data_IF_034184830439
#
_entry.id   IF_034184830439
#
_cell.length_a   1.000
_cell.length_b   1.000
_cell.length_c   1.000
_cell.angle_alpha   90.00
_cell.angle_beta   90.00
_cell.angle_gamma   90.00
#
_symmetry.space_group_name_H-M   'P 1'
#
loop_
_entity.id
_entity.type
_entity.pdbx_description
1 polymer ?
#
# COMPACT_ATOMS: atom_id res chain seq x y z
N UNK A 1 -11.06 -18.32 -29.86
CA UNK A 1 -10.41 -17.74 -28.70
C UNK A 1 -9.79 -18.13 -27.54
N UNK A 2 -8.56 -18.76 -27.82
CA UNK A 2 -7.62 -18.84 -26.69
C UNK A 2 -7.48 -18.89 -25.44
N UNK A 3 -7.94 -19.63 -24.58
CA UNK A 3 -8.16 -19.44 -22.72
C UNK A 3 -7.31 -18.04 -22.13
N UNK A 4 -5.59 -17.85 -22.91
CA UNK A 4 -4.82 -17.24 -22.66
C UNK A 4 -4.88 -15.84 -23.26
N UNK A 5 -5.79 -16.01 -24.10
CA UNK A 5 -6.17 -14.35 -24.74
C UNK A 5 -7.32 -13.92 -24.34
N UNK A 6 -8.16 -14.41 -23.34
CA UNK A 6 -9.06 -14.19 -22.74
C UNK A 6 -8.61 -13.76 -21.26
N UNK A 7 -7.71 -14.25 -20.41
CA UNK A 7 -7.26 -13.91 -19.13
C UNK A 7 -6.64 -12.64 -19.63
N UNK A 8 -5.29 -12.45 -20.59
CA UNK A 8 -4.87 -11.29 -21.05
C UNK A 8 -5.48 -10.26 -21.17
N UNK A 9 -6.83 -10.48 -21.83
CA UNK A 9 -7.70 -9.00 -21.80
C UNK A 9 -8.50 -9.16 -20.23
N UNK A 10 -8.82 -9.71 -19.55
CA UNK A 10 -9.23 -9.73 -18.27
C UNK A 10 -8.19 -8.68 -17.35
N UNK A 11 -7.25 -9.04 -17.39
CA UNK A 11 -6.00 -8.11 -16.55
C UNK A 11 -5.74 -7.16 -16.72
N UNK A 12 -6.21 -6.78 -18.44
CA UNK A 12 -5.43 -5.31 -18.41
C UNK A 12 -6.88 -4.47 -18.09
N UNK A 13 -8.28 -5.12 -18.02
CA UNK A 13 -9.21 -4.63 -17.93
C UNK A 13 -9.74 -3.73 -16.47
N UNK A 14 -8.19 -4.75 -15.15
CA UNK A 14 -8.22 -4.49 -14.28
C UNK A 14 -7.16 -3.54 -13.92
N UNK A 15 -6.59 -3.40 -14.60
CA UNK A 15 -5.88 -2.30 -14.39
C UNK A 15 -6.46 -0.75 -14.57
N UNK A 16 -7.06 -1.07 -15.71
CA UNK A 16 -8.04 0.20 -16.32
C UNK A 16 -8.67 0.59 -14.93
N UNK A 17 -9.43 -0.08 -14.41
CA UNK A 17 -10.24 -0.22 -13.01
C UNK A 17 -9.64 0.01 -12.05
N UNK A 18 -8.62 -0.29 -11.74
CA UNK A 18 -7.79 0.43 -10.51
C UNK A 18 -7.44 1.75 -10.90
N UNK A 19 -6.68 2.25 -12.01
CA UNK A 19 -5.96 3.32 -12.65
C UNK A 19 -7.78 4.30 -12.32
N UNK A 20 -8.72 3.93 -13.09
CA UNK A 20 -9.60 5.22 -12.72
C UNK A 20 -10.23 5.41 -11.47
N UNK A 21 -10.17 3.88 -10.54
CA UNK A 21 -10.47 4.63 -9.42
C UNK A 21 -9.74 5.26 -8.32
N UNK A 22 -8.72 5.63 -8.68
CA UNK A 22 -7.64 6.80 -8.11
C UNK A 22 -8.54 7.96 -8.16
N UNK A 23 -8.20 8.67 -7.33
CA UNK A 23 -8.62 10.36 -7.31
C UNK A 23 -7.08 11.00 -7.68
N UNK A 24 -7.17 12.62 -8.32
CA UNK A 24 -6.69 13.24 -8.88
C UNK A 24 -5.44 13.38 -8.11
N UNK A 25 -5.17 13.64 -7.02
CA UNK A 25 -3.88 13.60 -6.40
C UNK A 25 -3.35 12.25 -6.72
N UNK A 26 -3.63 11.17 -6.41
CA UNK A 26 -2.82 10.05 -6.82
C UNK A 26 -2.83 9.72 -8.21
N UNK A 27 -3.76 9.75 -9.09
CA UNK A 27 -3.31 10.08 -10.22
C UNK A 27 -1.97 10.83 -10.60
N UNK A 28 -2.15 12.31 -10.49
CA UNK A 28 -0.80 13.07 -10.50
C UNK A 28 0.25 12.45 -9.96
N UNK A 29 0.14 11.50 -8.56
CA UNK A 29 1.26 11.26 -8.33
C UNK A 29 2.24 10.00 -9.18
N UNK A 30 1.09 9.39 -9.90
CA UNK A 30 1.42 8.17 -10.67
C UNK A 30 2.19 8.93 -11.84
N UNK A 31 1.45 10.08 -12.45
CA UNK A 31 2.04 10.80 -13.87
C UNK A 31 3.56 11.45 -13.73
N UNK A 32 4.12 12.20 -12.37
CA UNK A 32 5.13 12.12 -11.58
C UNK A 32 5.97 10.85 -11.40
N UNK A 33 5.77 10.17 -11.41
CA UNK A 33 7.18 9.00 -11.11
C UNK A 33 7.16 8.20 -12.42
N UNK A 34 5.63 8.76 -13.51
CA UNK A 34 6.54 7.70 -14.90
C UNK A 34 7.33 9.40 -15.70
N UNK A 35 6.96 10.57 -15.45
CA UNK A 35 7.70 11.65 -15.72
C UNK A 35 9.16 11.28 -15.07
N UNK A 36 9.56 11.09 -14.07
CA UNK A 36 10.37 10.77 -13.40
C UNK A 36 11.14 9.70 -14.02
N UNK A 37 10.69 8.50 -14.41
CA UNK A 37 11.43 7.69 -15.05
C UNK A 37 11.75 7.63 -16.16
N UNK A 38 10.97 8.28 -17.37
CA UNK A 38 11.34 8.87 -18.92
C UNK A 38 12.22 9.72 -18.67
N UNK A 39 12.43 10.73 -17.67
CA UNK A 39 13.61 11.90 -17.82
C UNK A 39 15.18 10.86 -17.78
N UNK A 40 15.38 9.91 -17.11
CA UNK A 40 16.39 9.00 -17.06
C UNK A 40 16.68 8.01 -18.31
N UNK A 41 15.73 7.47 -18.84
CA UNK A 41 15.66 6.87 -20.17
C UNK A 41 16.09 7.81 -21.30
N UNK A 42 16.30 9.37 -21.69
CA UNK A 42 16.39 10.35 -22.52
C UNK A 42 15.09 10.36 -23.85
N UNK A 43 14.21 9.69 -22.98
CA UNK A 43 12.91 10.31 -23.60
C UNK A 43 11.82 11.40 -23.20
N UNK A 44 12.23 12.63 -23.89
CA UNK A 44 11.36 13.61 -23.60
C UNK A 44 10.23 13.26 -23.09
N UNK A 45 9.27 12.25 -22.75
CA UNK A 45 7.50 12.61 -22.34
C UNK A 45 7.46 13.42 -21.86
N UNK A 46 6.08 14.77 -22.24
CA UNK A 46 5.78 15.92 -21.37
C UNK A 46 4.66 14.96 -20.19
N UNK A 47 4.44 15.82 -18.97
CA UNK A 47 3.71 15.42 -18.13
C UNK A 47 2.34 15.12 -18.41
N UNK A 48 2.00 16.15 -19.09
CA UNK A 48 0.78 15.88 -19.86
C UNK A 48 0.16 15.14 -21.26
N UNK A 49 1.61 14.41 -21.98
CA UNK A 49 1.21 13.28 -22.91
C UNK A 49 1.49 12.18 -22.06
N UNK A 50 1.42 11.95 -20.89
CA UNK A 50 1.62 10.92 -19.99
C UNK A 50 0.13 10.91 -19.44
N UNK A 51 -0.06 12.09 -18.90
CA UNK A 51 -1.57 11.68 -18.51
C UNK A 51 -2.44 12.00 -19.62
N UNK A 52 -2.50 12.60 -20.32
CA UNK A 52 -3.21 12.12 -22.04
C UNK A 52 -3.55 10.34 -22.14
N UNK A 53 -2.14 9.68 -22.10
CA UNK A 53 -1.72 8.54 -22.75
C UNK A 53 -2.81 7.48 -21.27
N UNK A 54 -2.56 8.00 -19.85
CA UNK A 54 -2.84 7.32 -18.97
C UNK A 54 -4.56 7.61 -18.99
N UNK A 55 -5.06 8.42 -19.62
CA UNK A 55 -6.44 9.03 -19.17
C UNK A 55 -7.07 7.58 -21.00
N UNK A 56 -6.38 8.23 -21.90
CA UNK A 56 -6.86 7.09 -22.90
C UNK A 56 -6.48 5.36 -22.54
N UNK A 57 -5.61 5.31 -21.82
CA UNK A 57 -5.71 3.83 -21.55
C UNK A 57 -6.69 3.36 -20.62
N UNK A 58 -7.42 4.10 -19.64
CA UNK A 58 -8.57 4.05 -18.68
C UNK A 58 -9.47 3.86 -19.69
N UNK A 59 -10.00 4.62 -20.90
CA UNK A 59 -10.64 4.67 -21.81
C UNK A 59 -10.64 3.75 -22.85
N UNK A 60 -10.21 2.79 -22.40
CA UNK A 60 -9.60 1.88 -23.35
C UNK A 60 -9.42 1.75 -24.82
N UNK A 61 -9.00 3.43 -24.71
CA UNK A 61 -8.33 3.87 -26.17
C UNK A 61 -7.22 3.22 -26.89
N UNK A 62 -6.80 2.86 -27.90
CA UNK A 62 -5.48 2.35 -28.23
C UNK A 62 -4.30 3.05 -27.45
N UNK A 63 -3.60 2.11 -26.64
CA UNK A 63 -2.46 3.05 -25.91
C UNK A 63 -1.47 2.20 -25.87
N UNK A 64 0.10 2.97 -26.38
CA UNK A 64 0.96 1.65 -26.82
C UNK A 64 0.94 0.72 -25.03
N UNK A 65 1.90 -0.66 -25.84
CA UNK A 65 2.03 -1.34 -24.53
C UNK A 65 3.55 -1.07 -23.95
N UNK A 66 4.17 -0.28 -24.15
CA UNK A 66 5.09 0.56 -23.37
C UNK A 66 4.93 1.71 -22.55
N UNK A 67 3.50 1.98 -22.69
CA UNK A 67 3.26 2.96 -21.52
C UNK A 67 2.40 1.86 -20.21
N UNK A 68 1.86 0.72 -20.63
CA UNK A 68 1.17 -0.16 -19.74
C UNK A 68 2.42 -0.75 -18.64
N UNK A 69 3.78 -0.94 -19.31
CA UNK A 69 4.69 -1.63 -18.11
C UNK A 69 5.29 -0.59 -17.36
N UNK A 70 5.25 0.34 -17.70
CA UNK A 70 5.54 1.67 -17.19
C UNK A 70 4.68 2.19 -15.96
N UNK A 71 3.03 2.02 -16.60
CA UNK A 71 2.38 2.39 -15.42
C UNK A 71 2.31 1.24 -14.49
N UNK A 72 2.53 -0.08 -14.24
CA UNK A 72 2.37 -0.78 -13.64
C UNK A 72 3.67 -1.08 -12.68
N UNK A 73 4.88 -0.52 -12.86
CA UNK A 73 5.75 -0.83 -12.75
C UNK A 73 5.99 0.66 -11.65
N UNK A 74 5.24 2.06 -11.82
CA UNK A 74 4.97 3.46 -11.24
C UNK A 74 3.87 2.63 -9.81
N UNK A 75 3.03 2.18 -10.52
CA UNK A 75 2.07 1.61 -9.61
C UNK A 75 2.08 1.01 -8.24
N UNK A 76 2.96 0.07 -8.62
CA UNK A 76 3.59 -0.67 -7.35
C UNK A 76 4.28 -0.01 -6.41
N UNK A 77 5.19 0.90 -6.86
CA UNK A 77 5.89 1.92 -6.09
C UNK A 77 5.53 3.01 -5.74
N UNK A 78 3.94 3.40 -6.47
CA UNK A 78 3.72 4.64 -5.27
C UNK A 78 2.40 3.98 -4.34
N UNK A 79 1.83 2.83 -4.78
CA UNK A 79 0.73 2.39 -4.22
C UNK A 79 1.19 1.45 -2.59
N UNK A 80 2.36 0.51 -2.99
CA UNK A 80 2.50 -0.66 -2.47
C UNK A 80 1.91 -1.66 -2.48
N UNK A 81 1.15 -1.85 -3.63
CA UNK A 81 0.14 -2.90 -3.99
C UNK A 81 0.99 -3.71 -5.46
N UNK A 82 0.89 -4.89 -5.19
CA UNK A 82 1.38 -5.89 -6.30
C UNK A 82 0.68 -6.02 -7.04
N UNK A 83 1.59 -5.81 -8.36
CA UNK A 83 0.85 -5.84 -9.90
C UNK A 83 0.32 -7.09 -10.22
N UNK A 84 0.67 -8.21 -9.34
CA UNK A 84 0.06 -9.42 -10.11
C UNK A 84 -1.47 -9.51 -9.40
N UNK A 85 -1.57 -8.88 -8.07
CA UNK A 85 -2.68 -8.48 -7.36
C UNK A 85 -3.91 -7.88 -8.44
N UNK A 86 -3.73 -6.50 -8.47
CA UNK A 86 -3.91 -5.59 -9.12
C UNK A 86 -4.67 -6.95 -10.95
N UNK A 87 -3.20 -7.25 -11.29
CA UNK A 87 -3.91 -8.19 -12.73
C UNK A 87 -5.01 -9.16 -12.46
N UNK A 88 -5.10 -9.77 -11.22
CA UNK A 88 -6.02 -11.02 -10.73
C UNK A 88 -7.37 -9.84 -10.49
N UNK A 89 -7.54 -8.15 -10.47
CA UNK A 89 -8.67 -7.83 -9.58
C UNK A 89 -9.02 -8.54 -8.01
N UNK A 90 -7.81 -8.26 -7.42
CA UNK A 90 -7.75 -8.35 -5.95
C UNK A 90 -6.78 -7.16 -5.28
N UNK A 91 -7.25 -5.72 -5.77
CA UNK A 91 -7.07 -4.88 -5.25
C UNK A 91 -8.34 -4.21 -4.58
N UNK A 92 -8.00 -3.90 -2.98
CA UNK A 92 -8.86 -2.87 -1.93
C UNK A 92 -7.90 -1.23 -2.54
N UNK A 93 -8.81 -0.52 -2.86
CA UNK A 93 -8.56 0.85 -2.62
C UNK A 93 -8.79 1.06 -1.04
N UNK A 94 -7.64 1.87 -0.26
CA UNK A 94 -7.81 2.58 1.02
C UNK A 94 -7.72 1.15 2.07
N UNK A 95 -6.69 0.36 1.72
CA UNK A 95 -6.49 -0.24 2.70
C UNK A 95 -5.20 0.71 4.00
N UNK A 96 -5.87 1.16 4.60
CA UNK A 96 -4.44 1.72 5.86
C UNK A 96 -3.25 0.85 5.42
N UNK A 97 -2.16 0.93 5.12
CA UNK A 97 -0.96 0.27 5.28
C UNK A 97 -0.56 0.39 7.40
N UNK A 98 -0.58 -0.25 7.52
CA UNK A 98 -0.01 -0.74 9.04
C UNK A 98 1.20 -0.58 9.08
N UNK A 99 1.91 -0.12 8.59
CA UNK A 99 3.39 0.67 7.87
C UNK A 99 3.11 1.98 8.54
N UNK A 100 2.85 2.93 7.26
CA UNK A 100 2.07 4.44 7.90
C UNK A 100 1.58 4.68 8.86
N UNK A 101 0.84 3.13 9.99
CA UNK A 101 0.41 4.12 11.23
C UNK A 101 1.52 3.76 11.99
N UNK A 102 2.21 2.86 11.92
CA UNK A 102 3.40 2.64 13.14
C UNK A 102 4.78 3.46 12.85
N UNK A 103 4.66 4.04 11.24
CA UNK A 103 5.85 5.36 10.97
C UNK A 103 5.16 6.59 11.47
N UNK A 104 3.86 6.60 11.22
CA UNK A 104 3.49 8.51 12.06
C UNK A 104 3.72 8.14 13.53
N UNK A 105 3.17 7.15 14.30
CA UNK A 105 3.52 7.26 15.70
C UNK A 105 4.52 6.94 16.40
N UNK A 106 5.20 6.21 15.48
CA UNK A 106 6.89 6.14 15.51
C UNK A 106 7.70 7.57 15.41
N UNK A 107 7.27 8.20 14.43
CA UNK A 107 8.34 9.42 14.32
C UNK A 107 7.32 10.69 15.27
N UNK A 108 6.33 10.40 15.92
CA UNK A 108 6.62 11.42 17.33
C UNK A 108 7.14 11.37 18.40
N UNK A 109 7.31 9.76 18.45
CA UNK A 109 7.89 9.22 19.78
C UNK A 109 9.36 8.51 19.79
N UNK A 110 10.17 9.33 20.26
CA UNK A 110 11.27 8.00 20.05
C UNK A 110 11.65 7.27 21.55
N UNK A 111 12.11 6.12 21.16
CA UNK A 111 12.29 4.80 22.18
C UNK A 111 13.23 5.51 22.68
N UNK A 112 13.20 5.06 24.74
CA UNK A 112 14.18 5.59 25.59
C UNK A 112 15.49 4.66 25.24
N UNK A 113 16.47 5.40 25.40
CA UNK A 113 18.32 4.81 25.17
C UNK A 113 18.47 3.69 25.36
N UNK A 114 17.89 3.18 26.95
CA UNK A 114 18.21 1.72 27.05
C UNK A 114 17.40 0.71 26.35
N UNK A 115 16.27 0.95 25.44
CA UNK A 115 15.78 0.16 24.93
C UNK A 115 16.16 0.20 23.42
N UNK A 116 16.48 1.74 23.10
CA UNK A 116 17.02 1.41 22.03
C UNK A 116 18.91 0.62 21.36
N UNK A 117 19.29 0.02 22.31
CA UNK A 117 20.34 -0.42 22.47
C UNK A 117 20.30 -1.68 22.20
N UNK A 118 19.01 -2.25 22.67
CA UNK A 118 18.53 -3.79 22.67
C UNK A 118 18.09 -3.74 21.23
N UNK A 119 17.89 -2.89 20.28
CA UNK A 119 16.83 -2.74 18.97
C UNK A 119 17.98 -2.92 17.92
N UNK A 120 19.25 -3.14 18.05
CA UNK A 120 20.63 -3.50 17.38
C UNK A 120 20.71 -4.73 16.87
N UNK A 121 19.90 -5.73 17.56
CA UNK A 121 19.45 -7.06 17.47
C UNK A 121 18.66 -7.69 16.49
N UNK A 122 18.94 -8.06 15.29
CA UNK A 122 18.36 -8.48 14.51
C UNK A 122 17.02 -9.43 15.53
N UNK A 123 17.12 -10.21 16.17
CA UNK A 123 16.28 -11.54 16.64
C UNK A 123 14.81 -10.12 17.73
N UNK A 124 15.30 -9.39 18.43
CA UNK A 124 14.83 -8.34 19.06
C UNK A 124 13.96 -7.48 18.59
N UNK A 125 14.38 -6.87 16.86
CA UNK A 125 13.49 -6.46 16.10
C UNK A 125 12.27 -7.42 15.27
N UNK A 126 12.79 -8.66 15.23
CA UNK A 126 11.86 -9.35 14.49
C UNK A 126 10.51 -10.30 15.84
N UNK A 127 10.94 -10.00 17.26
CA UNK A 127 9.96 -10.04 18.16
C UNK A 127 9.16 -9.10 18.68
N UNK A 128 9.72 -7.71 18.47
CA UNK A 128 9.19 -6.40 18.72
C UNK A 128 8.24 -6.13 17.37
N UNK A 129 8.67 -6.72 16.40
CA UNK A 129 7.37 -6.49 15.15
C UNK A 129 6.64 -7.57 15.32
N UNK A 130 6.51 -8.60 15.79
CA UNK A 130 5.68 -9.84 15.95
C UNK A 130 4.53 -9.48 17.01
N UNK A 131 5.20 -8.54 18.11
CA UNK A 131 4.31 -7.94 19.56
C UNK A 131 2.86 -7.50 18.76
N UNK A 132 3.55 -6.45 17.99
CA UNK A 132 2.83 -5.26 17.06
C UNK A 132 1.30 -6.33 16.54
N UNK A 133 1.91 -7.03 15.43
CA UNK A 133 1.21 -7.32 14.68
C UNK A 133 0.07 -8.67 15.41
N UNK A 134 0.59 -9.25 16.43
CA UNK A 134 -0.29 -10.42 17.46
C UNK A 134 -1.51 -9.30 18.19
N UNK A 135 -0.69 -8.00 18.89
CA UNK A 135 -2.02 -7.67 19.22
C UNK A 135 -2.81 -7.44 18.30
N UNK A 136 -2.53 -6.69 17.12
CA UNK A 136 -3.36 -6.30 16.14
C UNK A 136 -4.33 -7.27 15.96
N UNK A 137 -3.73 -8.50 15.57
CA UNK A 137 -4.63 -9.86 15.26
C UNK A 137 -5.39 -10.54 16.04
N UNK A 138 -5.20 -10.35 17.38
CA UNK A 138 -5.78 -10.90 18.97
C UNK A 138 -7.69 -9.80 18.91
N UNK A 139 -7.05 -8.84 18.44
CA UNK A 139 -8.23 -7.90 18.95
C UNK A 139 -9.21 -7.96 17.41
N UNK A 140 -8.34 -8.67 16.01
CA UNK A 140 -9.40 -8.86 15.06
C UNK A 140 -9.68 -10.01 14.63
N UNK A 141 -9.46 -10.97 15.61
CA UNK A 141 -9.10 -12.42 15.58
C UNK A 141 -10.59 -13.38 14.80
N UNK A 142 -11.58 -12.94 14.97
CA UNK A 142 -13.10 -12.99 14.60
C UNK A 142 -13.37 -12.57 13.07
N UNK A 143 -13.46 -13.43 11.63
CA UNK A 143 -13.27 -13.07 10.50
C UNK A 143 -14.84 -12.27 10.03
N UNK A 144 -15.58 -12.16 10.82
CA UNK A 144 -16.84 -11.42 10.80
C UNK A 144 -16.96 -10.37 11.44
N UNK A 145 -15.76 -9.95 12.41
CA UNK A 145 -15.43 -8.28 13.20
C UNK A 145 -15.97 -7.49 12.48
N UNK A 146 -17.17 -6.86 13.15
CA UNK A 146 -17.49 -5.29 13.18
C UNK A 146 -16.92 -4.51 13.94
N UNK A 147 -16.42 -2.76 12.75
CA UNK A 147 -16.04 -2.23 13.29
C UNK A 147 -15.91 -1.63 15.00
N UNK A 148 -16.91 -1.49 15.82
CA UNK A 148 -17.67 -1.36 16.66
C UNK A 148 -16.42 -2.51 17.85
N UNK A 149 -16.57 -4.02 17.62
CA UNK A 149 -16.08 -4.82 18.51
C UNK A 149 -14.64 -4.46 18.10
N UNK A 150 -13.75 -4.08 17.16
CA UNK A 150 -12.43 -4.16 17.02
C UNK A 150 -11.92 -3.51 17.56
N UNK A 151 -12.57 -2.51 17.75
CA UNK A 151 -12.70 -1.03 18.50
C UNK A 151 -12.72 -1.11 20.10
N UNK A 152 -13.62 -2.14 20.11
CA UNK A 152 -14.03 -2.60 21.76
C UNK A 152 -12.21 -3.72 22.33
N UNK A 153 -12.05 -4.00 21.77
CA UNK A 153 -10.89 -4.98 21.67
C UNK A 153 -9.71 -4.72 21.92
N UNK A 154 -9.41 -3.75 21.01
CA UNK A 154 -8.45 -2.40 20.76
C UNK A 154 -7.74 -1.44 22.28
N UNK A 155 -9.12 -0.66 22.17
CA UNK A 155 -9.55 -0.35 23.82
C UNK A 155 -9.29 -1.30 25.02
N UNK A 156 -9.80 -2.30 25.19
CA UNK A 156 -9.32 -3.20 26.05
C UNK A 156 -7.96 -3.62 26.32
N UNK A 157 -6.86 -3.95 25.25
CA UNK A 157 -5.81 -4.29 25.01
C UNK A 157 -4.70 -2.90 25.71
N UNK A 158 -4.87 -1.50 25.42
CA UNK A 158 -4.73 -0.40 25.48
C UNK A 158 -4.95 -0.38 26.98
N UNK A 159 -5.94 -0.52 27.58
CA UNK A 159 -6.44 -0.34 28.93
C UNK A 159 -5.67 -1.67 29.56
N UNK A 160 -5.35 -2.63 29.51
CA UNK A 160 -4.54 -3.63 30.10
C UNK A 160 -3.21 -3.56 30.07
N UNK A 161 -2.27 -3.12 28.75
CA UNK A 161 -1.05 -2.43 28.49
C UNK A 161 -0.51 -1.59 29.65
N UNK A 162 -1.54 0.14 29.58
CA UNK A 162 -1.82 1.16 30.16
C UNK A 162 -1.49 0.60 31.79
N UNK A 163 -2.40 -0.22 32.50
CA UNK A 163 -2.24 -0.59 33.93
C UNK A 163 -1.07 -1.17 34.36
N UNK A 164 -0.70 -2.14 33.46
CA UNK A 164 0.91 -2.54 33.43
C UNK A 164 1.35 -1.94 33.64
N UNK A 165 2.05 -0.82 32.82
CA UNK A 165 3.16 0.12 33.00
C UNK A 165 2.76 1.30 34.34
N UNK A 166 1.60 1.48 34.54
CA UNK A 166 1.47 2.34 35.62
C UNK A 166 1.82 1.37 37.38
N UNK A 167 1.32 0.33 37.30
CA UNK A 167 1.82 -0.68 38.33
C UNK A 167 3.29 -0.40 38.47
N UNK A 168 4.22 -0.24 37.77
CA UNK A 168 5.57 0.02 37.77
C UNK A 168 6.38 0.92 37.83
N UNK A 169 5.49 2.20 38.00
CA UNK A 169 6.12 3.26 38.84
C UNK A 169 5.50 3.85 40.22
#
# INVERSE_FOLDING_TARGET
>A
MKESERASVMGIDNVRKFLDSLNEEEKKEVVIQISKKYRYERSRKTKGQIETAMMNFIMGKNTTVEYLEVFLECIEKVFNVSVINILQGKFEMNQVDGKDLLMKEISNTSFPLHIQSHLNDEYIRKEVQGVFWNIINLCGREESIGKKKFGENLHDVNRFLNLCLKNYN
#
